data_IF_004593203050
#
_entry.id   IF_004593203050
#
_cell.length_a   1.000
_cell.length_b   1.000
_cell.length_c   1.000
_cell.angle_alpha   90.00
_cell.angle_beta   90.00
_cell.angle_gamma   90.00
#
_symmetry.space_group_name_H-M   'P 1'
#
loop_
_entity.id
_entity.type
_entity.pdbx_description
1 polymer ?
#
# COMPACT_ATOMS: atom_id res chain seq x y z
N UNK A 1 -4.35 9.05 -14.03
CA UNK A 1 -4.81 8.08 -12.94
C UNK A 1 -4.77 8.73 -11.99
N UNK A 2 -5.96 8.65 -10.61
CA UNK A 2 -5.92 9.65 -9.39
C UNK A 2 -5.25 9.29 -8.15
N UNK A 3 -4.73 10.03 -7.59
CA UNK A 3 -3.67 9.70 -6.14
C UNK A 3 -4.91 9.36 -5.67
N UNK A 4 -4.77 7.95 -4.46
CA UNK A 4 -5.03 7.80 -3.05
C UNK A 4 -4.15 7.63 -2.39
N UNK A 5 -4.13 8.15 -1.15
CA UNK A 5 -3.86 7.98 0.02
C UNK A 5 -4.45 6.56 0.80
N UNK A 6 -4.36 5.05 1.08
CA UNK A 6 -4.61 4.14 1.08
C UNK A 6 -4.04 3.77 3.05
N UNK A 7 -5.03 3.23 3.55
CA UNK A 7 -5.02 2.91 4.72
C UNK A 7 -4.83 1.72 4.89
N UNK A 8 -4.34 1.31 5.47
CA UNK A 8 -4.16 -0.52 5.38
C UNK A 8 -4.29 -1.02 6.97
N UNK A 9 -4.72 -2.14 7.26
CA UNK A 9 -5.10 -2.40 8.63
C UNK A 9 -5.06 -3.62 8.77
N UNK A 10 -3.84 -4.10 9.41
CA UNK A 10 -3.34 -5.55 9.67
C UNK A 10 -4.95 -6.65 10.87
N UNK A 11 -5.26 -7.37 10.26
CA UNK A 11 -6.06 -8.34 11.05
C UNK A 11 -5.57 -8.73 12.44
N UNK A 12 -4.22 -8.59 12.76
CA UNK A 12 -3.50 -9.01 13.90
C UNK A 12 -2.26 -8.77 14.34
N UNK A 13 -1.47 -8.87 14.56
CA UNK A 13 0.06 -9.06 15.32
C UNK A 13 0.62 -9.57 14.56
N UNK A 14 -0.41 -10.91 14.35
CA UNK A 14 -0.09 -12.36 13.85
C UNK A 14 0.02 -12.11 12.49
N UNK A 15 -0.67 -11.61 11.78
CA UNK A 15 -0.88 -11.24 10.46
C UNK A 15 0.47 -10.25 10.08
N UNK A 16 0.68 -9.08 10.88
CA UNK A 16 1.75 -8.27 10.34
C UNK A 16 3.35 -8.77 10.44
N UNK A 17 3.14 -9.56 11.66
CA UNK A 17 4.40 -10.21 11.46
C UNK A 17 4.55 -11.46 10.57
N UNK A 18 3.74 -12.06 9.86
CA UNK A 18 3.63 -12.96 8.48
C UNK A 18 3.53 -11.89 7.08
N UNK A 19 3.26 -11.10 7.91
CA UNK A 19 3.81 -10.20 6.28
C UNK A 19 5.04 -9.37 5.86
N UNK A 20 5.79 -8.99 7.55
CA UNK A 20 7.21 -8.77 7.44
C UNK A 20 7.98 -10.03 6.78
N UNK A 21 7.46 -11.14 7.69
CA UNK A 21 8.39 -12.21 7.10
C UNK A 21 8.28 -12.25 5.48
N UNK A 22 6.98 -12.67 4.86
CA UNK A 22 6.96 -12.58 3.82
C UNK A 22 7.69 -11.74 2.44
N UNK A 23 7.67 -10.23 3.12
CA UNK A 23 8.28 -9.38 2.30
C UNK A 23 9.66 -9.35 2.75
N UNK A 24 10.42 -9.79 3.60
CA UNK A 24 11.78 -10.11 3.89
C UNK A 24 12.70 -10.72 3.09
N UNK A 25 11.69 -11.67 2.62
CA UNK A 25 12.09 -13.18 1.61
C UNK A 25 12.21 -12.59 0.20
N UNK A 26 11.47 -12.03 -0.19
CA UNK A 26 11.14 -11.36 -1.70
C UNK A 26 12.26 -10.10 -1.87
N UNK A 27 12.92 -10.09 -3.25
CA UNK A 27 13.46 -9.27 -3.36
C UNK A 27 12.95 -7.73 -3.95
N UNK A 28 13.68 -6.90 -3.76
CA UNK A 28 12.78 -5.44 -3.96
C UNK A 28 11.94 -5.56 -5.62
N UNK A 29 12.79 -6.00 -6.34
CA UNK A 29 12.52 -5.63 -8.31
C UNK A 29 11.19 -6.69 -8.27
N UNK A 30 10.97 -7.76 -7.17
CA UNK A 30 9.76 -8.59 -7.00
C UNK A 30 8.87 -8.12 -6.62
N UNK A 31 9.16 -7.55 -5.30
CA UNK A 31 8.07 -6.23 -4.35
C UNK A 31 7.60 -5.43 -5.47
N UNK A 32 8.74 -4.34 -6.22
CA UNK A 32 8.04 -3.47 -7.00
C UNK A 32 6.93 -3.70 -8.29
N UNK A 33 7.51 -5.00 -8.71
CA UNK A 33 6.77 -5.98 -9.89
C UNK A 33 5.10 -6.65 -9.60
N UNK A 34 4.54 -6.31 -8.08
CA UNK A 34 3.62 -7.24 -7.80
C UNK A 34 2.91 -5.82 -7.38
N UNK A 35 3.43 -4.82 -6.90
CA UNK A 35 2.90 -3.83 -6.91
C UNK A 35 2.56 -2.65 -7.82
N UNK A 36 2.97 -3.15 -9.01
CA UNK A 36 3.08 -1.64 -10.66
C UNK A 36 2.21 -2.92 -11.39
N UNK A 37 0.99 -2.28 -11.98
CA UNK A 37 0.14 -2.85 -13.01
C UNK A 37 -0.32 -1.57 -13.60
N UNK A 38 -0.81 -2.20 -14.99
CA UNK A 38 -1.42 -1.30 -15.69
C UNK A 38 -2.82 0.03 -15.15
N UNK A 39 -3.23 -0.43 -14.40
CA UNK A 39 -4.38 0.22 -14.17
C UNK A 39 -4.00 0.90 -12.14
N UNK A 40 -3.13 0.68 -11.49
CA UNK A 40 -2.82 0.87 -10.07
C UNK A 40 -1.43 0.46 -9.94
N UNK A 41 -0.59 1.64 -9.31
CA UNK A 41 0.52 1.41 -9.09
C UNK A 41 1.06 1.85 -8.10
N UNK A 42 1.78 1.28 -6.82
CA UNK A 42 1.59 1.66 -6.12
C UNK A 42 3.44 2.96 -5.50
N UNK A 43 3.38 4.20 -5.01
CA UNK A 43 4.08 4.60 -5.40
C UNK A 43 5.04 5.10 -4.18
N UNK A 44 4.72 5.27 -2.63
CA UNK A 44 5.37 4.61 -1.50
C UNK A 44 4.55 4.62 -0.77
N UNK A 45 5.40 3.63 0.26
CA UNK A 45 4.75 2.83 1.76
C UNK A 45 5.46 2.96 2.83
N UNK A 46 4.80 3.64 3.92
CA UNK A 46 5.10 3.76 4.93
C UNK A 46 4.87 2.67 6.48
N UNK A 47 5.85 1.80 6.85
CA UNK A 47 5.31 1.15 7.93
C UNK A 47 5.73 1.64 8.73
N UNK A 48 4.59 1.04 9.86
CA UNK A 48 4.80 1.87 11.38
C UNK A 48 5.47 0.97 12.35
N UNK A 49 5.79 0.92 13.75
CA UNK A 49 6.47 0.20 14.26
C UNK A 49 6.09 -0.45 15.36
N UNK A 50 6.59 -1.36 15.37
CA UNK A 50 6.15 -2.62 16.18
C UNK A 50 5.02 -3.56 16.08
N UNK A 51 3.48 -2.97 17.33
CA UNK A 51 2.82 -3.24 17.16
C UNK A 51 0.91 -2.64 16.49
N UNK A 52 2.16 -1.70 16.09
CA UNK A 52 0.62 -0.75 15.43
C UNK A 52 0.07 -1.76 14.01
N UNK A 53 -0.97 -1.66 14.23
CA UNK A 53 -1.58 -2.33 13.23
C UNK A 53 -1.88 -1.64 11.61
N UNK A 54 -1.60 0.15 11.89
CA UNK A 54 -1.91 0.55 10.39
C UNK A 54 -0.93 0.76 9.80
N UNK A 55 -0.55 0.91 8.07
CA UNK A 55 0.23 1.26 7.83
C UNK A 55 -0.38 2.11 6.23
N UNK A 56 0.49 2.46 5.63
CA UNK A 56 -0.10 3.16 4.66
C UNK A 56 1.00 3.83 3.23
N UNK A 57 0.39 4.11 2.28
CA UNK A 57 0.61 3.79 0.74
C UNK A 57 0.36 4.86 -0.08
N UNK A 58 0.82 5.23 -0.95
CA UNK A 58 0.46 6.23 -2.06
C UNK A 58 0.21 5.58 -3.06
N UNK A 59 -0.87 5.45 -3.55
CA UNK A 59 -1.08 4.56 -5.12
C UNK A 59 -1.71 5.75 -5.96
N UNK A 60 -1.02 5.58 -7.21
CA UNK A 60 -1.98 5.97 -8.57
C UNK A 60 -3.15 4.77 -8.93
N UNK A 61 -4.14 5.40 -9.11
CA UNK A 61 -4.89 3.92 -9.78
C UNK A 61 -6.46 4.35 -10.31
N UNK A 62 -6.95 4.10 -11.24
CA UNK A 62 -7.97 4.54 -12.13
C UNK A 62 -9.37 4.50 -11.16
N UNK A 63 -9.23 3.48 -10.31
CA UNK A 63 -10.30 3.48 -9.01
C UNK A 63 -10.03 3.00 -8.00
N UNK A 64 -10.22 2.91 -6.42
CA UNK A 64 -10.12 2.12 -5.73
C UNK A 64 -10.47 0.60 -5.84
N UNK A 65 -11.22 -0.11 -7.09
CA UNK A 65 -11.42 -1.81 -7.20
C UNK A 65 -10.27 -1.91 -7.76
N UNK A 66 -9.21 -0.73 -8.59
CA UNK A 66 -7.82 -1.59 -9.52
C UNK A 66 -7.25 -1.45 -8.55
N UNK A 67 -7.04 -0.91 -7.57
CA UNK A 67 -5.85 -1.06 -6.37
C UNK A 67 -5.82 -2.07 -5.35
N UNK A 68 -7.40 -2.42 -5.21
CA UNK A 68 -7.68 -3.55 -4.29
C UNK A 68 -7.02 -4.85 -5.05
N UNK A 69 -7.53 -5.16 -6.23
CA UNK A 69 -7.25 -6.10 -7.03
C UNK A 69 -5.67 -6.11 -6.96
N UNK A 70 -4.81 -5.13 -7.26
CA UNK A 70 -3.38 -5.09 -7.55
C UNK A 70 -2.88 -5.66 -6.21
N UNK A 71 -3.49 -5.86 -4.96
CA UNK A 71 -3.35 -5.85 -3.59
C UNK A 71 -3.63 -7.31 -3.43
N UNK A 72 -4.31 -8.12 -4.28
CA UNK A 72 -5.16 -9.14 -4.15
C UNK A 72 -4.01 -10.29 -3.18
N UNK A 73 -2.90 -10.48 -3.73
CA UNK A 73 -2.20 -11.51 -3.15
C UNK A 73 -2.07 -10.93 -1.71
N UNK A 74 -1.89 -9.80 -1.71
CA UNK A 74 -1.99 -9.51 0.12
C UNK A 74 -3.15 -9.21 1.01
N UNK A 75 -4.05 -9.25 0.51
CA UNK A 75 -5.35 -8.95 1.33
C UNK A 75 -5.75 -10.19 2.49
N UNK A 76 -5.28 -11.17 2.31
CA UNK A 76 -5.33 -11.99 3.46
C UNK A 76 -4.69 -11.42 4.77
N UNK A 77 -3.94 -10.80 4.77
CA UNK A 77 -3.22 -9.69 5.83
C UNK A 77 -4.11 -8.70 6.73
N UNK A 78 -4.83 -8.36 6.12
CA UNK A 78 -5.65 -7.44 6.45
C UNK A 78 -6.74 -7.30 6.00
N UNK A 79 -7.65 -5.92 7.05
CA UNK A 79 -8.78 -5.89 7.19
C UNK A 79 -9.28 -4.91 5.97
N UNK A 80 -10.57 -4.73 5.18
CA UNK A 80 -10.64 -4.12 3.79
C UNK A 80 -10.13 -2.84 3.76
N UNK A 81 -9.06 -1.88 3.33
CA UNK A 81 -8.61 -1.13 2.97
C UNK A 81 -9.76 0.34 2.56
N UNK A 82 -9.15 1.36 3.20
CA UNK A 82 -9.96 2.64 3.12
C UNK A 82 -8.47 3.58 2.55
N UNK A 83 -9.45 4.04 1.49
CA UNK A 83 -8.84 4.99 0.13
C UNK A 83 -9.27 6.46 0.07
N UNK A 84 -8.11 7.15 0.37
CA UNK A 84 -8.94 8.58 0.23
C UNK A 84 -7.88 8.92 -1.10
N UNK A 85 -8.76 9.47 -1.60
CA UNK A 85 -9.07 10.07 -3.01
C UNK A 85 -7.97 11.75 -2.60
N UNK A 86 -7.21 12.04 -3.86
CA UNK A 86 -6.03 13.28 -3.04
C UNK A 86 -6.03 13.30 -4.63
N UNK A 87 -5.72 14.90 -4.72
CA UNK A 87 -6.04 15.67 -6.00
C UNK A 87 -4.01 15.60 -6.42
N UNK A 88 -3.86 16.01 -7.55
CA UNK A 88 -2.64 16.10 -8.09
C UNK A 88 -1.75 17.37 -7.31
N UNK A 89 -2.64 18.56 -6.80
CA UNK A 89 -2.07 19.70 -6.14
C UNK A 89 -1.37 19.34 -4.93
N UNK A 90 -0.35 19.23 -4.80
CA UNK A 90 0.46 18.70 -3.79
C UNK A 90 1.64 20.10 -3.22
N UNK A 91 1.50 20.32 -2.30
CA UNK A 91 2.77 21.13 -1.65
C UNK A 91 3.80 20.52 -0.49
N UNK A 92 5.02 20.04 -1.50
CA UNK A 92 5.91 19.57 -0.94
C UNK A 92 6.41 20.78 -0.05
N UNK A 93 7.03 20.97 0.86
CA UNK A 93 7.44 21.91 1.50
C UNK A 93 8.89 21.77 1.81
N UNK A 94 9.36 20.62 1.39
CA UNK A 94 11.08 19.99 1.17
C UNK A 94 11.71 20.68 -0.15
N UNK A 95 10.47 20.67 -1.09
CA UNK A 95 11.43 20.69 -2.61
C UNK A 95 11.38 22.54 -2.78
N UNK A 96 12.42 23.03 -2.98
CA UNK A 96 12.96 24.00 -3.32
C UNK A 96 13.39 24.22 -5.06
#
# INVERSE_FOLDING_TARGET
MKNYIVTHTFKSKEAKAKMGEVVSSMKMEDIVKSMTGETAKCQMTWNTPGETLTMFCWWKGTDPDAINKQLESMNDFFEPHQFTECTDDVMDYNAN
#
